data_IF_748997302429
#
_entry.id   IF_748997302429
#
_cell.length_a   1.000
_cell.length_b   1.000
_cell.length_c   1.000
_cell.angle_alpha   90.00
_cell.angle_beta   90.00
_cell.angle_gamma   90.00
#
_symmetry.space_group_name_H-M   'P 1'
#
loop_
_entity.id
_entity.type
_entity.pdbx_description
1 polymer ?
#
# COMPACT_ATOMS: atom_id res chain seq x y z
N UNK A 1 -8.87 53.55 33.62
CA UNK A 1 -8.10 52.83 32.95
C UNK A 1 -8.66 51.72 31.82
N UNK A 2 -8.91 51.89 30.97
CA UNK A 2 -9.41 50.63 30.18
C UNK A 2 -8.08 50.18 29.38
N UNK A 3 -7.59 48.93 29.71
CA UNK A 3 -6.66 47.95 28.87
C UNK A 3 -7.15 47.56 27.60
N UNK A 4 -6.50 48.20 26.58
CA UNK A 4 -7.22 47.50 25.31
C UNK A 4 -5.94 46.19 25.05
N UNK A 5 -6.31 45.01 24.61
CA UNK A 5 -5.44 43.99 24.31
C UNK A 5 -5.47 44.15 22.91
N UNK A 6 -4.20 44.26 21.92
CA UNK A 6 -4.07 44.32 20.72
C UNK A 6 -4.14 42.78 20.23
N UNK A 7 -5.22 42.28 19.73
CA UNK A 7 -4.85 40.75 19.24
C UNK A 7 -3.52 41.15 17.96
N UNK A 8 -2.45 39.99 17.49
CA UNK A 8 -1.85 40.31 16.44
C UNK A 8 -1.84 39.09 15.61
N UNK A 9 -2.78 39.43 14.67
CA UNK A 9 -2.58 38.10 13.75
C UNK A 9 -1.39 37.64 13.15
N UNK A 10 -0.80 37.13 13.15
CA UNK A 10 0.19 36.34 12.30
C UNK A 10 0.10 35.71 11.41
N UNK A 11 -0.45 36.28 10.45
CA UNK A 11 -0.43 35.83 9.01
C UNK A 11 1.00 35.49 8.83
N UNK A 12 1.34 34.17 8.71
CA UNK A 12 2.55 33.18 8.46
C UNK A 12 2.38 32.71 7.13
N UNK A 13 2.96 33.69 5.97
CA UNK A 13 3.12 33.21 4.94
C UNK A 13 4.24 32.12 4.53
N UNK A 14 3.04 30.91 4.11
CA UNK A 14 4.43 30.01 4.11
C UNK A 14 4.72 29.64 2.71
N UNK A 15 6.04 30.86 2.26
CA UNK A 15 6.98 30.99 1.42
C UNK A 15 7.86 29.55 1.47
N UNK A 16 7.42 29.08 0.06
CA UNK A 16 7.54 27.45 -0.25
C UNK A 16 9.45 27.47 -0.09
N UNK A 17 9.89 27.19 0.50
CA UNK A 17 11.32 26.72 0.50
C UNK A 17 11.64 25.79 -1.34
N UNK A 18 12.07 26.91 -1.73
CA UNK A 18 12.81 26.10 -2.85
C UNK A 18 13.97 25.52 -2.67
N UNK A 19 14.05 23.98 -2.28
CA UNK A 19 15.61 23.08 -2.59
C UNK A 19 16.00 23.48 -3.76
N UNK A 20 17.45 23.57 -3.94
CA UNK A 20 18.01 24.00 -5.10
C UNK A 20 18.11 22.77 -5.61
N UNK A 21 17.54 21.77 -5.82
CA UNK A 21 17.55 20.89 -6.45
C UNK A 21 16.10 20.34 -7.28
N UNK A 22 15.18 21.50 -7.25
CA UNK A 22 14.37 21.35 -8.53
C UNK A 22 13.19 20.44 -8.15
N UNK A 23 13.28 19.59 -6.52
CA UNK A 23 12.15 19.23 -6.15
C UNK A 23 11.20 20.63 -5.47
N UNK A 24 9.89 20.71 -5.90
CA UNK A 24 8.92 21.33 -5.35
C UNK A 24 7.79 20.71 -4.88
N UNK A 25 6.45 21.09 -4.04
CA UNK A 25 5.50 20.51 -3.92
C UNK A 25 4.65 20.94 -5.65
N UNK A 26 4.79 21.75 -5.70
CA UNK A 26 4.39 22.43 -7.58
C UNK A 26 4.14 21.34 -8.67
N UNK A 27 5.84 21.18 -8.22
CA UNK A 27 6.68 20.23 -9.60
C UNK A 27 5.63 18.88 -9.28
N UNK A 28 5.50 18.54 -7.56
CA UNK A 28 5.13 17.11 -7.60
C UNK A 28 3.58 16.61 -7.90
N UNK A 29 2.84 18.00 -7.47
CA UNK A 29 1.56 18.34 -7.94
C UNK A 29 1.11 18.04 -9.22
N UNK A 30 1.66 18.94 -9.97
CA UNK A 30 1.72 19.08 -11.62
C UNK A 30 2.00 17.86 -12.38
N UNK A 31 2.59 16.92 -11.71
CA UNK A 31 3.30 15.78 -12.23
C UNK A 31 1.93 14.65 -11.85
N UNK A 32 1.63 14.49 -10.86
CA UNK A 32 0.16 14.17 -10.57
C UNK A 32 -0.73 14.46 -11.25
N UNK A 33 -0.96 15.57 -11.41
CA UNK A 33 -2.20 16.14 -12.06
C UNK A 33 -2.14 15.54 -13.62
N UNK A 34 -0.62 15.63 -14.09
CA UNK A 34 -0.42 15.20 -15.65
C UNK A 34 -0.67 13.65 -15.91
N UNK A 35 -0.07 12.80 -14.74
CA UNK A 35 -0.64 11.16 -14.97
C UNK A 35 -2.00 11.08 -14.75
N UNK A 36 -2.86 11.72 -13.94
CA UNK A 36 -4.15 11.66 -13.75
C UNK A 36 -4.58 12.00 -15.17
N UNK A 37 -4.33 13.43 -15.69
CA UNK A 37 -5.18 13.32 -16.99
C UNK A 37 -4.80 12.20 -18.51
N UNK A 38 -3.57 11.88 -18.06
CA UNK A 38 -3.75 10.54 -18.85
C UNK A 38 -4.14 9.41 -18.47
N UNK A 39 -4.21 8.49 -17.12
CA UNK A 39 -5.50 7.64 -16.72
C UNK A 39 -6.68 7.76 -17.46
N UNK A 40 -6.88 8.93 -17.06
CA UNK A 40 -8.51 8.96 -17.66
C UNK A 40 -8.74 8.54 -19.21
N UNK A 41 -8.08 8.60 -20.33
CA UNK A 41 -8.04 7.80 -21.45
C UNK A 41 -6.99 6.74 -21.56
N UNK A 42 -6.40 6.08 -20.43
CA UNK A 42 -5.37 4.77 -20.63
C UNK A 42 -6.38 3.39 -20.79
N UNK A 43 -5.48 3.03 -21.29
CA UNK A 43 -6.37 1.27 -21.35
C UNK A 43 -6.45 0.69 -20.20
N UNK A 44 -7.21 0.63 -19.62
CA UNK A 44 -8.19 -0.60 -17.90
C UNK A 44 -7.47 -1.90 -18.03
N UNK A 45 -7.07 -2.15 -19.27
CA UNK A 45 -6.94 -3.81 -19.62
C UNK A 45 -5.65 -3.97 -19.95
N UNK A 46 -4.62 -4.98 -19.96
CA UNK A 46 -3.57 -5.09 -20.44
C UNK A 46 -2.11 -5.66 -18.83
N UNK A 47 -1.33 -5.62 -18.70
CA UNK A 47 -0.07 -6.23 -18.56
C UNK A 47 0.21 -8.14 -18.17
N UNK A 48 0.49 -8.30 -17.74
CA UNK A 48 1.09 -9.73 -17.82
C UNK A 48 0.02 -10.79 -17.71
N UNK A 49 -1.29 -10.21 -17.07
CA UNK A 49 -2.22 -11.03 -16.75
C UNK A 49 -3.56 -10.93 -17.52
N UNK A 50 -3.43 -9.98 -18.63
CA UNK A 50 -4.72 -9.73 -19.22
C UNK A 50 -6.07 -9.79 -18.51
N UNK A 51 -6.17 -9.07 -17.65
CA UNK A 51 -7.01 -8.65 -16.72
C UNK A 51 -7.15 -6.81 -16.95
N UNK A 52 -8.18 -6.42 -16.46
CA UNK A 52 -8.30 -4.88 -15.97
C UNK A 52 -7.50 -4.59 -14.39
N UNK A 53 -7.09 -3.25 -14.34
CA UNK A 53 -6.64 -3.15 -13.59
C UNK A 53 -7.52 -1.43 -12.74
N UNK A 54 -8.81 -1.93 -12.61
CA UNK A 54 -10.15 -0.76 -12.68
C UNK A 54 -9.52 -0.81 -11.06
N UNK A 55 -9.38 -1.12 -9.95
CA UNK A 55 -9.15 -1.25 -8.77
C UNK A 55 -8.12 -0.21 -8.32
N UNK A 56 -6.70 -0.70 -8.91
CA UNK A 56 -5.52 0.30 -8.92
C UNK A 56 -5.72 1.48 -9.43
N UNK A 57 -6.20 1.87 -10.67
CA UNK A 57 -6.59 3.17 -10.75
C UNK A 57 -7.55 4.07 -9.95
N UNK A 58 -8.98 3.12 -9.76
CA UNK A 58 -9.62 3.83 -8.66
C UNK A 58 -8.72 4.17 -7.52
N UNK A 59 -8.02 3.77 -6.56
CA UNK A 59 -6.98 4.00 -5.34
C UNK A 59 -6.08 4.98 -6.04
N UNK A 60 -5.50 5.18 -7.17
CA UNK A 60 -4.53 6.25 -7.79
C UNK A 60 -5.26 7.53 -7.38
N UNK A 61 -6.48 7.51 -8.21
CA UNK A 61 -7.54 8.67 -8.51
C UNK A 61 -8.11 9.25 -6.72
N UNK A 62 -8.18 8.15 -5.76
CA UNK A 62 -8.78 8.17 -4.46
C UNK A 62 -7.67 9.51 -3.72
N UNK A 63 -6.24 8.69 -3.88
CA UNK A 63 -4.88 9.63 -3.35
C UNK A 63 -4.45 10.73 -3.79
N UNK A 64 -4.68 10.88 -5.29
CA UNK A 64 -4.48 12.08 -6.42
C UNK A 64 -5.52 12.80 -5.95
N UNK A 65 -6.78 12.64 -5.15
CA UNK A 65 -7.75 14.03 -4.63
C UNK A 65 -8.28 13.81 -6.26
N UNK A 66 -9.15 12.92 -7.00
CA UNK A 66 -9.87 13.26 -8.19
C UNK A 66 -11.01 13.13 -7.48
N UNK A 67 -11.77 13.90 -7.27
CA UNK A 67 -13.70 14.12 -6.89
C UNK A 67 -14.27 12.79 -7.14
N UNK A 68 -15.19 12.57 -6.26
CA UNK A 68 -15.86 11.56 -6.70
C UNK A 68 -17.34 11.45 -7.35
N UNK A 69 -17.03 12.62 -8.01
CA UNK A 69 -18.25 13.68 -9.20
C UNK A 69 -18.04 13.14 -10.25
N UNK A 70 -16.41 12.79 -10.22
CA UNK A 70 -15.89 12.92 -11.92
C UNK A 70 -16.53 11.41 -12.52
N UNK A 71 -17.11 11.89 -13.61
CA UNK A 71 -17.63 10.35 -14.20
C UNK A 71 -16.34 9.25 -14.64
N UNK A 72 -15.10 9.54 -14.35
CA UNK A 72 -13.89 8.60 -14.57
C UNK A 72 -14.03 7.80 -13.30
N UNK A 73 -14.26 8.77 -12.12
CA UNK A 73 -14.26 8.23 -10.67
C UNK A 73 -15.75 7.34 -10.71
N UNK A 74 -16.70 7.58 -10.49
CA UNK A 74 -18.04 7.13 -10.90
C UNK A 74 -17.93 5.60 -11.66
N UNK A 75 -17.30 6.25 -12.95
CA UNK A 75 -17.30 4.23 -13.40
C UNK A 75 -16.44 3.44 -13.25
N UNK A 76 -15.55 3.84 -12.81
CA UNK A 76 -14.44 3.15 -11.81
C UNK A 76 -14.80 2.32 -10.75
N UNK A 77 -15.68 3.09 -9.82
CA UNK A 77 -16.63 2.86 -8.56
C UNK A 77 -17.24 1.74 -8.99
N UNK A 78 -18.25 2.01 -9.92
CA UNK A 78 -19.38 1.04 -10.61
C UNK A 78 -18.85 -0.36 -10.72
N UNK A 79 -17.74 -0.45 -11.84
CA UNK A 79 -16.98 -1.19 -12.06
C UNK A 79 -16.51 -2.26 -11.04
N UNK A 80 -15.80 -1.93 -10.02
CA UNK A 80 -15.34 -2.53 -8.81
C UNK A 80 -16.12 -2.93 -8.02
N UNK A 81 -17.12 -2.23 -7.96
CA UNK A 81 -18.12 -3.06 -6.61
C UNK A 81 -19.27 -3.70 -7.23
N UNK A 82 -19.82 -3.59 -8.77
CA UNK A 82 -19.71 -4.58 -9.46
C UNK A 82 -19.40 -6.05 -9.94
N UNK A 83 -18.01 -5.69 -10.11
CA UNK A 83 -17.27 -7.34 -10.20
C UNK A 83 -17.06 -8.18 -9.26
N UNK A 84 -17.08 -9.28 -9.50
CA UNK A 84 -16.63 -10.70 -8.72
C UNK A 84 -15.61 -10.59 -8.18
N UNK A 85 -15.69 -10.49 -6.96
CA UNK A 85 -14.26 -11.10 -6.30
C UNK A 85 -13.22 -12.04 -6.48
N UNK A 86 -12.84 -11.56 -7.04
CA UNK A 86 -11.15 -12.83 -7.63
C UNK A 86 -9.88 -12.19 -7.87
N UNK A 87 -9.00 -12.45 -8.32
CA UNK A 87 -7.33 -12.12 -7.79
C UNK A 87 -7.30 -11.62 -6.62
N UNK A 88 -6.90 -12.08 -5.61
CA UNK A 88 -5.69 -11.72 -4.26
C UNK A 88 -5.31 -9.94 -4.79
N UNK A 89 -4.94 -9.40 -5.69
CA UNK A 89 -3.96 -8.84 -5.64
C UNK A 89 -5.54 -7.56 -6.03
N UNK A 90 -6.59 -7.58 -6.51
CA UNK A 90 -7.33 -7.15 -7.05
C UNK A 90 -8.49 -6.68 -6.04
N UNK A 91 -8.84 -7.93 -5.22
CA UNK A 91 -9.30 -7.89 -3.92
C UNK A 91 -9.31 -7.14 -2.40
N UNK A 92 -7.42 -7.27 -2.49
CA UNK A 92 -6.98 -6.46 -1.61
C UNK A 92 -7.15 -4.91 -2.05
N UNK A 93 -6.72 -4.24 -3.57
CA UNK A 93 -6.69 -3.22 -3.65
C UNK A 93 -8.53 -2.28 -3.53
N UNK A 94 -9.46 -3.32 -3.54
CA UNK A 94 -10.69 -2.91 -3.74
C UNK A 94 -10.45 -2.50 -2.02
N UNK A 95 -10.45 -3.69 -1.26
CA UNK A 95 -10.60 -3.17 0.25
C UNK A 95 -9.98 -2.11 0.93
N UNK A 96 -8.85 -1.79 0.02
CA UNK A 96 -7.86 -0.24 0.32
C UNK A 96 -8.48 0.62 -0.25
N UNK A 97 -9.44 0.82 -1.43
CA UNK A 97 -10.32 1.84 -2.00
C UNK A 97 -11.22 2.00 -0.77
N UNK A 98 -12.40 0.93 -0.79
CA UNK A 98 -13.42 1.32 0.34
C UNK A 98 -12.84 1.48 1.76
N UNK A 99 -11.72 1.32 1.93
CA UNK A 99 -11.71 1.78 3.47
C UNK A 99 -11.09 3.02 3.63
N UNK A 100 -10.56 3.35 2.42
CA UNK A 100 -9.70 4.99 2.44
C UNK A 100 -10.96 6.08 1.58
N UNK A 101 -12.14 5.28 1.41
CA UNK A 101 -13.40 6.13 1.00
C UNK A 101 -14.18 6.66 2.04
N UNK A 102 -14.63 5.28 2.96
CA UNK A 102 -15.49 5.37 3.98
C UNK A 102 -15.67 3.69 4.59
N UNK A 103 -14.74 3.35 5.21
CA UNK A 103 -14.58 2.27 6.26
C UNK A 103 -16.06 1.81 6.79
N UNK A 104 -16.84 2.53 7.02
CA UNK A 104 -18.32 2.64 7.59
C UNK A 104 -19.34 2.19 6.86
N UNK A 105 -19.62 2.91 5.79
CA UNK A 105 -20.44 2.76 4.50
C UNK A 105 -20.09 1.44 3.93
N UNK A 106 -19.15 1.31 3.49
CA UNK A 106 -18.64 0.09 3.05
C UNK A 106 -17.96 -0.92 3.99
N UNK A 107 -18.16 -1.41 4.77
CA UNK A 107 -17.87 -2.85 5.96
C UNK A 107 -18.29 -3.93 5.48
N UNK A 108 -19.57 -3.73 5.21
CA UNK A 108 -20.01 -4.76 4.38
C UNK A 108 -19.26 -5.40 3.61
N UNK A 109 -18.61 -4.50 2.36
CA UNK A 109 -17.87 -5.19 1.58
C UNK A 109 -16.48 -5.67 1.71
N UNK A 110 -16.20 -4.52 2.08
CA UNK A 110 -14.59 -4.96 2.97
C UNK A 110 -14.92 -6.12 3.80
N UNK A 111 -15.92 -6.34 4.08
CA UNK A 111 -15.51 -8.20 4.81
C UNK A 111 -15.97 -9.24 4.06
N UNK A 112 -16.69 -8.79 3.15
CA UNK A 112 -16.62 -9.78 1.60
C UNK A 112 -15.50 -9.87 1.53
N UNK A 113 -13.90 -9.06 1.07
CA UNK A 113 -13.42 -9.29 0.82
C UNK A 113 -12.05 -9.66 1.45
N UNK A 114 -12.14 -9.60 3.30
CA UNK A 114 -11.62 -10.26 4.04
C UNK A 114 -11.84 -11.34 3.89
N UNK A 115 -13.35 -12.05 3.56
CA UNK A 115 -13.52 -13.21 3.94
C UNK A 115 -13.12 -14.49 2.43
N UNK A 116 -12.91 -13.26 1.49
CA UNK A 116 -12.02 -14.02 0.19
C UNK A 116 -10.59 -14.12 0.41
N UNK A 117 -10.34 -12.97 1.00
CA UNK A 117 -8.85 -13.49 1.63
C UNK A 117 -7.98 -14.50 2.74
N UNK A 118 -8.98 -14.59 3.34
CA UNK A 118 -9.06 -15.53 4.27
C UNK A 118 -9.38 -17.24 3.76
N UNK A 119 -10.06 -16.89 2.76
CA UNK A 119 -10.51 -18.20 2.18
C UNK A 119 -9.56 -18.71 1.43
N UNK A 120 -8.76 -17.57 0.30
CA UNK A 120 -7.96 -18.06 -0.56
C UNK A 120 -6.43 -18.13 0.29
N UNK A 121 -5.84 -18.27 1.42
CA UNK A 121 -5.02 -18.35 2.04
C UNK A 121 -4.08 -19.73 1.79
N UNK A 122 -3.39 -19.93 1.18
CA UNK A 122 -2.67 -21.17 0.87
C UNK A 122 -1.93 -22.19 2.43
N UNK A 123 -2.02 -22.90 2.01
CA UNK A 123 -1.41 -23.66 3.24
C UNK A 123 -0.39 -23.25 4.11
N UNK A 124 0.57 -22.89 3.38
CA UNK A 124 1.63 -22.28 3.68
C UNK A 124 1.90 -20.78 4.19
N UNK A 125 0.70 -20.37 4.31
CA UNK A 125 0.40 -19.10 4.83
C UNK A 125 0.53 -18.00 3.81
N UNK A 126 1.21 -18.13 2.39
CA UNK A 126 0.98 -16.92 1.37
C UNK A 126 -0.50 -17.31 0.36
N UNK A 127 -0.54 -16.05 -0.07
CA UNK A 127 -1.75 -16.02 -1.60
C UNK A 127 -0.86 -16.72 -2.67
N UNK A 128 -1.59 -17.12 -3.57
CA UNK A 128 -1.67 -16.73 -4.90
C UNK A 128 -2.71 -16.21 -6.05
N UNK A 129 -3.19 -16.43 -6.87
CA UNK A 129 -4.22 -15.37 -7.49
C UNK A 129 -5.45 -15.42 -6.94
N UNK A 130 -5.42 -16.58 -6.03
CA UNK A 130 -7.02 -16.73 -5.85
C UNK A 130 -8.38 -16.81 -6.46
N UNK A 131 -9.76 -17.00 -5.53
CA UNK A 131 -10.65 -18.15 -6.90
C UNK A 131 -11.91 -17.31 -6.13
N UNK A 132 -13.14 -17.13 -6.67
CA UNK A 132 -14.39 -16.95 -6.09
C UNK A 132 -14.84 -17.82 -4.88
N UNK A 133 -15.15 -17.19 -3.85
CA UNK A 133 -15.73 -18.78 -2.44
C UNK A 133 -16.82 -18.39 -2.29
N UNK A 134 -17.89 -19.51 -1.84
CA UNK A 134 -19.21 -19.29 -1.72
C UNK A 134 -19.47 -18.39 -0.19
N UNK A 135 -18.34 -18.79 0.67
CA UNK A 135 -18.95 -18.28 1.79
C UNK A 135 -18.60 -16.68 1.78
N UNK A 136 -18.56 -15.89 1.06
CA UNK A 136 -18.58 -14.34 0.53
C UNK A 136 -19.95 -13.92 0.42
N UNK A 137 -20.89 -15.08 0.40
CA UNK A 137 -22.14 -14.91 -0.26
C UNK A 137 -22.86 -14.79 1.16
N UNK A 138 -22.11 -15.35 2.57
CA UNK A 138 -22.70 -15.48 3.95
C UNK A 138 -22.62 -14.28 4.61
N UNK A 139 -22.13 -13.35 3.82
CA UNK A 139 -21.74 -11.85 4.52
C UNK A 139 -22.83 -11.15 3.72
N UNK A 140 -23.76 -10.68 4.34
CA UNK A 140 -25.37 -9.67 4.34
C UNK A 140 -24.18 -8.91 3.53
N UNK A 141 -25.29 -8.05 2.51
CA UNK A 141 -24.83 -6.94 1.52
C UNK A 141 -25.76 -5.67 2.72
N UNK A 142 -24.97 -4.70 2.60
CA UNK A 142 -25.60 -3.90 3.18
C UNK A 142 -26.39 -2.85 1.87
N UNK A 143 -27.17 -1.62 1.87
CA UNK A 143 -27.80 -1.19 0.89
C UNK A 143 -27.73 -0.91 -0.43
N UNK A 144 -28.44 -1.68 -1.49
CA UNK A 144 -27.94 -1.80 -2.83
C UNK A 144 -27.74 -0.59 -3.46
N UNK A 145 -27.86 0.81 -2.90
CA UNK A 145 -27.28 2.05 -3.44
C UNK A 145 -25.53 2.05 -3.74
N UNK A 146 -25.30 1.66 -4.38
CA UNK A 146 -24.07 1.69 -4.71
C UNK A 146 -23.49 3.13 -5.33
N UNK A 147 -23.57 4.01 -4.67
CA UNK A 147 -23.24 5.53 -4.95
C UNK A 147 -21.22 5.33 -4.44
N UNK A 148 -20.50 6.08 -4.78
CA UNK A 148 -19.24 7.07 -4.02
C UNK A 148 -20.05 7.93 -2.87
N UNK A 149 -19.17 7.40 -1.73
CA UNK A 149 -19.75 8.83 -0.44
C UNK A 149 -19.86 10.24 -1.52
N UNK A 150 -20.76 10.77 -0.61
CA UNK A 150 -20.28 12.29 -0.73
C UNK A 150 -18.90 12.70 -0.52
N UNK A 151 -18.89 14.29 -1.49
CA UNK A 151 -17.10 14.32 -2.08
C UNK A 151 -17.43 14.99 -0.61
N UNK A 152 -15.95 14.71 0.26
CA UNK A 152 -15.62 15.24 2.03
C UNK A 152 -15.15 16.49 1.73
N UNK A 153 -15.49 17.31 2.39
CA UNK A 153 -15.26 18.93 2.31
C UNK A 153 -13.81 18.88 2.40
N UNK A 154 -13.03 19.53 2.07
CA UNK A 154 -11.20 19.85 1.93
C UNK A 154 -10.97 18.83 0.76
N UNK A 155 -9.45 19.18 0.29
CA UNK A 155 -8.81 18.65 -0.35
C UNK A 155 -8.10 17.80 0.35
N UNK A 156 -7.76 16.29 -0.22
CA UNK A 156 -6.82 15.15 0.21
C UNK A 156 -5.20 15.65 0.23
N UNK A 157 -4.91 16.22 1.36
CA UNK A 157 -3.74 16.90 1.15
C UNK A 157 -3.03 16.17 1.33
N UNK A 158 -1.37 15.88 0.83
CA UNK A 158 -0.12 15.40 1.20
C UNK A 158 0.01 15.24 2.29
N UNK A 159 0.31 14.05 2.65
CA UNK A 159 0.68 13.33 4.23
C UNK A 159 -0.34 13.86 5.22
N UNK A 160 -1.35 14.54 4.59
CA UNK A 160 -2.11 14.62 6.11
C UNK A 160 -2.88 13.57 6.46
N UNK A 161 -3.07 13.58 7.60
CA UNK A 161 -3.59 11.69 7.88
C UNK A 161 -5.51 12.48 8.17
N UNK A 162 -6.03 12.30 7.37
CA UNK A 162 -7.49 12.68 7.73
C UNK A 162 -8.13 11.83 8.15
N UNK A 163 -9.09 11.93 9.14
CA UNK A 163 -10.01 11.95 10.22
C UNK A 163 -10.61 10.96 9.62
N UNK A 164 -10.88 9.50 9.81
CA UNK A 164 -11.30 8.41 9.00
C UNK A 164 -12.58 7.98 10.04
N UNK A 165 -14.04 7.91 9.21
CA UNK A 165 -15.33 7.49 10.58
C UNK A 165 -15.04 6.13 11.62
N UNK A 166 -14.94 6.64 12.63
CA UNK A 166 -14.92 5.40 13.44
C UNK A 166 -15.70 4.36 13.50
N UNK A 167 -15.45 3.36 12.99
CA UNK A 167 -15.47 1.87 13.28
C UNK A 167 -16.48 1.72 14.58
N UNK A 168 -17.79 1.46 14.77
CA UNK A 168 -18.46 1.12 16.21
C UNK A 168 -18.93 -0.50 15.87
N UNK A 169 -18.97 -0.84 14.97
CA UNK A 169 -19.83 -2.43 14.98
C UNK A 169 -18.29 -3.24 14.17
N UNK A 170 -18.08 -4.82 15.32
CA UNK A 170 -16.69 -5.30 14.57
C UNK A 170 -17.66 -6.44 13.82
N UNK A 171 -17.28 -6.78 12.37
CA UNK A 171 -17.54 -8.03 12.03
C UNK A 171 -16.70 -8.71 11.94
N UNK A 172 -16.93 -10.17 11.82
CA UNK A 172 -16.29 -11.83 12.31
C UNK A 172 -16.13 -12.17 10.59
N UNK A 173 -15.09 -12.84 10.42
CA UNK A 173 -14.74 -13.50 8.70
C UNK A 173 -14.24 -14.69 9.95
N UNK A 174 -14.29 -16.25 9.13
CA UNK A 174 -14.20 -17.26 9.50
C UNK A 174 -13.83 -17.75 8.20
N UNK A 175 -12.56 -18.95 8.54
CA UNK A 175 -11.75 -19.69 7.34
C UNK A 175 -13.18 -20.98 7.26
N UNK A 176 -13.15 -20.08 5.72
CA UNK A 176 -14.37 -21.43 5.04
C UNK A 176 -13.48 -22.65 4.69
N UNK A 177 -14.03 -23.25 3.58
CA UNK A 177 -14.08 -24.12 2.67
C UNK A 177 -13.50 -23.48 1.17
N UNK A 178 -12.90 -23.71 0.32
CA UNK A 178 -11.74 -24.74 1.07
C UNK A 178 -10.74 -24.02 1.03
N UNK A 179 -9.38 -24.56 1.35
CA UNK A 179 -7.99 -24.16 1.63
C UNK A 179 -7.36 -24.01 0.52
N UNK A 180 -6.90 -23.06 0.31
CA UNK A 180 -6.21 -22.67 -1.11
C UNK A 180 -5.34 -23.58 -1.50
N UNK A 181 -4.25 -23.31 -2.46
CA UNK A 181 -3.30 -24.21 -2.82
C UNK A 181 -2.27 -24.32 -1.91
N UNK A 182 -1.43 -25.46 -2.17
CA UNK A 182 -0.27 -25.52 -1.22
C UNK A 182 0.39 -24.53 -1.11
N UNK A 183 1.04 -23.39 -2.10
CA UNK A 183 1.85 -22.52 -2.14
C UNK A 183 1.29 -21.39 -2.95
N UNK A 184 1.95 -20.40 -2.81
CA UNK A 184 1.72 -18.93 -3.95
C UNK A 184 3.11 -18.37 -3.81
N UNK A 185 2.48 -17.03 -4.11
CA UNK A 185 3.84 -16.32 -4.52
C UNK A 185 3.80 -14.75 -3.33
N UNK A 186 5.43 -14.21 -3.42
CA UNK A 186 5.55 -13.18 -2.09
C UNK A 186 4.85 -12.27 -3.06
N UNK A 187 4.62 -12.02 -4.30
CA UNK A 187 4.20 -10.66 -4.89
C UNK A 187 2.30 -10.54 -4.02
N UNK A 188 1.63 -11.77 -4.33
CA UNK A 188 0.37 -12.06 -4.12
C UNK A 188 0.31 -12.12 -2.47
N UNK A 189 1.18 -12.46 -1.79
CA UNK A 189 1.41 -12.56 -0.37
C UNK A 189 1.44 -11.03 -0.08
N UNK A 190 2.24 -10.09 -0.53
CA UNK A 190 2.52 -8.47 0.04
C UNK A 190 1.19 -7.84 -0.11
N UNK A 191 0.19 -7.90 -1.21
CA UNK A 191 -0.88 -7.10 -1.61
C UNK A 191 -2.19 -7.84 -0.35
N UNK A 192 -1.87 -9.03 -0.15
CA UNK A 192 -2.61 -9.76 0.64
C UNK A 192 -2.86 -9.19 1.91
N UNK A 193 -1.76 -8.66 2.57
CA UNK A 193 -1.33 -7.82 4.01
C UNK A 193 -1.58 -6.75 3.80
N UNK A 194 -1.55 -5.95 2.73
CA UNK A 194 -2.22 -4.69 2.43
C UNK A 194 -4.37 -4.66 2.70
N UNK A 195 -4.78 -5.57 1.94
CA UNK A 195 -6.04 -5.58 1.99
C UNK A 195 -6.25 -6.17 3.25
N UNK A 196 -5.96 -6.83 3.82
CA UNK A 196 -6.28 -7.61 5.29
C UNK A 196 -5.87 -6.79 6.17
N UNK A 197 -5.02 -5.65 5.84
CA UNK A 197 -4.71 -4.14 6.75
C UNK A 197 -5.66 -3.36 6.89
N UNK A 198 -6.29 -3.44 5.85
CA UNK A 198 -7.70 -2.43 5.34
C UNK A 198 -8.78 -3.10 5.65
N UNK A 199 -8.93 -4.38 5.67
CA UNK A 199 -10.23 -5.05 6.75
C UNK A 199 -10.22 -4.97 8.02
N UNK A 200 -8.53 -4.94 9.13
CA UNK A 200 -8.47 -5.08 10.19
C UNK A 200 -9.24 -3.25 10.52
N UNK A 201 -8.28 -2.38 9.91
CA UNK A 201 -8.33 -0.84 9.64
C UNK A 201 -10.14 -1.10 9.83
N UNK A 202 -10.94 -1.50 8.91
CA UNK A 202 -12.52 -0.98 9.20
C UNK A 202 -13.14 -1.64 10.04
N UNK A 203 -12.12 -2.59 10.88
CA UNK A 203 -12.96 -3.26 12.24
C UNK A 203 -13.86 -4.65 11.24
N UNK A 204 -13.33 -5.47 10.82
CA UNK A 204 -12.98 -6.69 10.62
C UNK A 204 -12.23 -7.76 11.04
N UNK A 205 -12.98 -8.53 11.87
CA UNK A 205 -11.99 -9.62 12.78
C UNK A 205 -11.44 -10.67 11.92
N UNK A 206 -10.07 -10.66 11.32
CA UNK A 206 -9.70 -11.73 10.59
C UNK A 206 -8.80 -12.41 11.27
N UNK A 207 -9.06 -14.25 11.04
CA UNK A 207 -8.74 -15.12 12.10
C UNK A 207 -7.39 -15.09 12.28
N UNK A 208 -7.03 -15.29 13.72
CA UNK A 208 -5.65 -15.00 14.56
C UNK A 208 -4.64 -15.84 13.61
N UNK A 209 -4.73 -17.49 13.52
CA UNK A 209 -4.55 -18.21 12.72
C UNK A 209 -4.10 -17.51 11.30
N UNK A 210 -4.76 -16.72 10.26
CA UNK A 210 -4.99 -16.51 9.25
C UNK A 210 -3.49 -15.59 9.21
N UNK A 211 -3.49 -14.99 10.15
CA UNK A 211 -2.34 -13.54 10.82
C UNK A 211 -1.47 -14.25 11.08
N UNK A 212 -1.45 -15.53 11.62
CA UNK A 212 0.02 -16.20 12.07
C UNK A 212 0.47 -16.68 11.02
N UNK A 213 0.25 -17.66 10.38
CA UNK A 213 0.47 -18.11 8.96
C UNK A 213 1.31 -17.22 7.91
N UNK A 214 0.69 -16.14 7.97
CA UNK A 214 1.26 -15.56 6.87
C UNK A 214 2.51 -14.66 7.50
N UNK A 215 2.55 -14.83 8.78
CA UNK A 215 3.33 -13.52 9.26
C UNK A 215 5.04 -15.11 9.55
N UNK A 216 4.27 -16.34 9.72
CA UNK A 216 5.18 -17.26 9.92
C UNK A 216 5.91 -17.62 8.21
N UNK A 217 5.07 -17.41 7.58
CA UNK A 217 5.63 -17.86 6.00
C UNK A 217 6.82 -16.33 5.86
N UNK A 218 6.86 -14.96 6.50
CA UNK A 218 7.76 -14.25 5.89
C UNK A 218 8.93 -14.68 6.56
N UNK A 219 8.99 -15.08 8.02
CA UNK A 219 9.40 -15.71 8.54
C UNK A 219 10.46 -16.58 7.98
N UNK A 220 9.93 -17.57 7.48
CA UNK A 220 10.99 -18.56 7.32
C UNK A 220 11.43 -18.47 5.67
N UNK A 221 10.61 -17.92 5.06
CA UNK A 221 11.26 -17.37 3.57
C UNK A 221 12.04 -16.30 3.72
N UNK A 222 12.63 -15.40 4.70
CA UNK A 222 13.63 -14.80 4.30
C UNK A 222 15.15 -15.55 4.40
N UNK A 223 15.91 -14.93 3.36
CA UNK A 223 17.17 -15.06 2.89
C UNK A 223 18.26 -15.63 4.11
N UNK A 224 18.80 -16.23 4.03
CA UNK A 224 20.49 -16.49 5.10
C UNK A 224 20.91 -14.94 5.06
N UNK A 225 21.48 -14.48 6.10
CA UNK A 225 21.90 -13.62 6.84
C UNK A 225 23.32 -13.52 5.38
N UNK A 226 23.27 -11.99 5.02
CA UNK A 226 24.83 -11.70 4.00
C UNK A 226 25.65 -11.96 4.59
N UNK A 227 25.46 -11.46 5.85
CA UNK A 227 26.95 -11.32 6.57
C UNK A 227 26.95 -9.82 6.32
N UNK A 228 27.53 -9.09 7.65
CA UNK A 228 28.21 -7.94 7.98
C UNK A 228 27.84 -6.94 7.67
N UNK A 229 27.01 -6.54 8.63
CA UNK A 229 27.08 -4.58 8.55
C UNK A 229 28.64 -4.53 8.88
N UNK A 230 29.52 -4.20 8.16
CA UNK A 230 30.79 -3.30 8.32
C UNK A 230 30.87 -2.79 9.83
N UNK A 231 32.00 -2.71 10.49
CA UNK A 231 32.61 -2.26 11.77
C UNK A 231 32.25 -0.56 11.20
N UNK A 232 32.31 -0.58 9.78
CA UNK A 232 32.05 1.19 9.55
C UNK A 232 30.02 1.07 8.74
N UNK A 233 29.93 0.63 8.86
CA UNK A 233 28.27 0.77 8.36
C UNK A 233 27.68 1.80 9.78
N UNK A 234 27.16 2.58 9.60
CA UNK A 234 26.59 3.56 10.58
C UNK A 234 25.37 3.49 10.82
N UNK A 235 24.52 2.93 9.80
CA UNK A 235 23.49 2.31 9.85
C UNK A 235 22.69 1.42 10.31
N UNK A 236 23.57 0.59 10.83
CA UNK A 236 23.02 -0.33 11.67
C UNK A 236 24.28 -0.77 13.53
N UNK A 237 24.07 0.81 14.21
CA UNK A 237 24.68 0.64 15.27
C UNK A 237 24.83 -0.23 16.51
N UNK A 238 23.81 -1.51 16.10
CA UNK A 238 23.79 -2.71 16.28
C UNK A 238 24.43 -4.32 15.95
N UNK A 239 24.68 -4.12 14.87
CA UNK A 239 25.40 -5.48 14.36
C UNK A 239 24.41 -5.95 13.90
N UNK A 240 23.47 -6.31 13.73
CA UNK A 240 22.15 -6.53 12.93
C UNK A 240 22.44 -7.62 12.12
N UNK A 241 21.22 -8.71 11.60
CA UNK A 241 21.58 -9.41 10.24
C UNK A 241 20.98 -8.63 9.24
N UNK A 242 21.29 -8.71 8.13
CA UNK A 242 20.85 -8.62 6.74
C UNK A 242 20.37 -9.67 5.60
N UNK A 243 18.84 -9.23 5.52
CA UNK A 243 18.23 -10.28 5.12
C UNK A 243 16.93 -10.32 4.34
N UNK A 244 16.99 -10.67 2.77
CA UNK A 244 15.63 -9.70 2.22
C UNK A 244 15.13 -10.94 1.69
N UNK A 245 14.32 -11.13 0.90
CA UNK A 245 13.59 -11.70 0.05
C UNK A 245 13.56 -11.69 -1.40
N UNK A 246 13.31 -13.12 -2.04
CA UNK A 246 12.90 -12.99 -3.16
C UNK A 246 11.37 -13.18 -3.47
N UNK A 247 11.13 -14.10 -5.06
CA UNK A 247 9.85 -14.04 -5.24
C UNK A 247 8.99 -15.54 -4.47
N UNK A 248 9.50 -16.68 -4.32
CA UNK A 248 9.14 -17.27 -2.81
C UNK A 248 9.81 -18.14 -1.90
N UNK A 249 10.56 -18.52 -1.71
CA UNK A 249 11.53 -18.73 -0.81
C UNK A 249 12.85 -19.33 -1.09
N UNK A 250 14.00 -19.57 -0.56
CA UNK A 250 15.30 -19.14 -0.92
C UNK A 250 15.09 -21.07 -0.77
N UNK A 251 14.26 -21.98 -0.68
CA UNK A 251 14.22 -23.47 -0.11
C UNK A 251 13.89 -24.31 -1.96
N UNK A 252 13.27 -23.25 -2.50
CA UNK A 252 12.19 -23.61 -3.96
C UNK A 252 12.51 -22.52 -4.93
N UNK A 253 13.31 -21.60 -4.53
CA UNK A 253 13.43 -20.43 -6.10
C UNK A 253 15.34 -19.72 -5.26
N UNK A 254 15.80 -20.54 -6.31
CA UNK A 254 17.55 -20.30 -6.04
C UNK A 254 17.85 -18.61 -5.97
N UNK A 255 17.23 -17.92 -6.90
CA UNK A 255 17.20 -16.59 -7.31
C UNK A 255 17.55 -15.83 -5.92
N UNK A 256 18.65 -14.63 -5.88
CA UNK A 256 18.85 -13.85 -4.71
C UNK A 256 17.96 -12.81 -4.28
N UNK A 257 17.96 -12.16 -3.11
CA UNK A 257 17.09 -11.73 -2.85
C UNK A 257 16.48 -10.05 -3.36
N UNK A 258 15.69 -9.86 -3.75
CA UNK A 258 15.65 -8.29 -4.61
C UNK A 258 14.97 -7.51 -4.29
N UNK A 259 14.71 -6.34 -4.36
CA UNK A 259 14.67 -4.86 -4.10
C UNK A 259 12.94 -4.93 -4.10
N UNK A 260 12.07 -5.20 -5.06
CA UNK A 260 10.64 -4.92 -5.23
C UNK A 260 10.07 -6.04 -4.16
N UNK A 261 10.65 -7.67 -3.83
CA UNK A 261 10.14 -8.22 -2.95
C UNK A 261 10.58 -8.02 -1.50
N UNK A 262 12.29 -7.75 -1.63
CA UNK A 262 11.87 -6.97 0.31
C UNK A 262 11.32 -6.04 0.60
N UNK A 263 11.25 -4.84 -0.43
CA UNK A 263 10.38 -3.90 0.20
C UNK A 263 8.96 -4.38 0.60
N UNK A 264 7.80 -5.14 -0.73
CA UNK A 264 6.81 -5.44 -0.34
C UNK A 264 6.89 -6.73 1.02
N UNK A 265 7.79 -7.16 1.36
CA UNK A 265 7.90 -8.11 2.88
C UNK A 265 8.32 -7.59 3.69
N UNK A 266 9.11 -6.43 3.89
CA UNK A 266 9.41 -5.48 5.10
C UNK A 266 7.92 -4.99 5.35
N UNK A 267 7.22 -4.42 4.37
CA UNK A 267 5.60 -3.77 4.46
C UNK A 267 4.89 -4.79 5.26
N UNK A 268 4.56 -5.80 4.78
CA UNK A 268 4.04 -7.01 4.74
C UNK A 268 4.25 -7.35 5.99
N UNK A 269 5.39 -7.97 6.44
CA UNK A 269 5.89 -7.70 8.68
C UNK A 269 5.02 -6.87 9.11
N UNK A 270 5.76 -5.88 9.03
CA UNK A 270 5.04 -4.73 9.88
C UNK A 270 3.70 -4.50 10.10
N UNK A 271 3.06 -4.84 8.77
CA UNK A 271 1.50 -5.20 9.46
C UNK A 271 1.17 -6.54 9.88
N UNK A 272 1.61 -7.51 9.58
CA UNK A 272 0.94 -8.44 10.84
C UNK A 272 1.67 -8.69 12.27
N UNK A 273 3.09 -7.83 12.46
CA UNK A 273 2.81 -7.53 13.87
C UNK A 273 1.84 -6.85 14.46
N UNK A 274 2.02 -5.46 13.70
CA UNK A 274 0.68 -4.49 13.76
C UNK A 274 -0.86 -4.87 14.25
N UNK A 275 -1.22 -6.15 13.00
CA UNK A 275 -2.63 -6.66 13.35
C UNK A 275 -2.58 -7.77 15.06
N UNK A 276 -1.23 -8.31 15.57
CA UNK A 276 -0.92 -9.30 16.34
C UNK A 276 -1.05 -8.38 17.46
N UNK A 277 -0.97 -7.41 17.64
CA UNK A 277 -0.32 -6.36 18.64
C UNK A 277 1.39 -5.75 19.11
N UNK A 278 1.89 -6.33 17.92
CA UNK A 278 2.99 -6.43 18.53
C UNK A 278 3.95 -5.15 18.11
N UNK A 279 5.15 -4.95 18.41
CA UNK A 279 5.92 -3.62 17.78
C UNK A 279 7.01 -4.11 16.67
N UNK A 280 6.46 -3.63 15.80
CA UNK A 280 7.42 -3.97 14.60
C UNK A 280 8.62 -3.63 14.52
N UNK A 281 9.28 -2.48 15.25
CA UNK A 281 10.49 -2.03 14.92
C UNK A 281 11.04 -2.68 16.26
N UNK A 282 10.81 -3.70 17.20
CA UNK A 282 11.33 -4.70 17.70
C UNK A 282 11.64 -5.85 17.19
N UNK A 283 11.02 -6.08 15.93
CA UNK A 283 10.93 -7.88 15.46
C UNK A 283 12.23 -7.53 14.30
N UNK A 284 12.80 -8.90 14.95
CA UNK A 284 14.14 -8.61 14.20
C UNK A 284 14.10 -9.58 12.39
N UNK A 285 13.36 -10.02 11.91
CA UNK A 285 13.03 -10.26 10.62
C UNK A 285 12.92 -8.81 9.71
N UNK A 286 11.77 -7.91 10.82
CA UNK A 286 11.71 -6.47 9.97
C UNK A 286 12.79 -5.64 10.10
N UNK A 287 13.73 -5.72 11.18
CA UNK A 287 15.10 -4.98 11.33
C UNK A 287 15.81 -5.50 10.20
N UNK A 288 16.50 -7.00 10.26
CA UNK A 288 16.97 -7.60 8.69
C UNK A 288 16.82 -7.53 7.81
N UNK A 289 15.30 -6.88 7.03
CA UNK A 289 15.29 -6.39 5.87
C UNK A 289 15.15 -5.14 5.85
N UNK A 290 14.78 -4.21 6.94
CA UNK A 290 15.38 -2.65 7.11
C UNK A 290 17.00 -2.40 6.48
N UNK A 291 18.21 -3.52 6.89
CA UNK A 291 19.22 -3.60 6.88
C UNK A 291 19.73 -4.29 5.55
N UNK A 292 18.79 -4.77 5.01
CA UNK A 292 18.95 -5.07 3.38
C UNK A 292 18.61 -4.00 2.50
N UNK A 293 17.80 -3.14 2.59
CA UNK A 293 17.04 -2.15 1.86
C UNK A 293 17.98 -1.10 2.01
N UNK A 294 18.72 -0.62 3.35
CA UNK A 294 19.74 0.26 3.63
C UNK A 294 20.92 0.06 3.02
N UNK A 295 21.55 -1.19 2.81
CA UNK A 295 22.92 -1.91 2.13
C UNK A 295 22.90 -1.51 0.80
N UNK A 296 21.34 -2.15 0.55
CA UNK A 296 20.99 -2.56 -1.04
C UNK A 296 20.43 -1.04 -1.80
N UNK A 297 20.37 0.01 -1.25
CA UNK A 297 19.36 1.07 -1.46
C UNK A 297 19.61 1.20 -2.69
N UNK A 298 18.82 1.42 -3.67
CA UNK A 298 18.07 2.05 -5.07
C UNK A 298 17.44 2.76 -5.32
N UNK A 299 17.54 3.86 -6.29
CA UNK A 299 16.20 3.81 -6.92
C UNK A 299 16.01 4.28 -8.79
N UNK A 300 14.94 2.99 -9.00
CA UNK A 300 14.90 2.34 -10.25
C UNK A 300 13.45 3.20 -11.53
N UNK A 301 13.64 2.72 -12.49
CA UNK A 301 12.89 2.80 -13.32
C UNK A 301 11.51 2.02 -13.41
N UNK A 302 11.77 0.42 -12.14
CA UNK A 302 10.68 -0.56 -11.45
C UNK A 302 9.62 0.25 -10.59
N UNK A 303 8.53 0.80 -11.72
CA UNK A 303 7.48 1.44 -10.45
C UNK A 303 6.64 0.95 -9.63
N UNK A 304 6.86 -0.47 -9.84
CA UNK A 304 6.10 -1.34 -8.62
C UNK A 304 6.91 -1.59 -7.53
N UNK A 305 8.61 -1.55 -8.01
CA UNK A 305 9.41 -1.38 -6.96
C UNK A 305 9.36 -0.05 -6.02
N UNK A 306 9.24 1.08 -6.62
CA UNK A 306 8.96 2.28 -6.11
C UNK A 306 8.02 2.70 -5.31
N UNK A 307 6.65 2.13 -5.88
CA UNK A 307 6.11 1.98 -4.84
C UNK A 307 5.70 1.02 -3.47
N UNK A 308 6.54 -0.02 -3.79
CA UNK A 308 6.88 -0.96 -2.88
C UNK A 308 7.89 -0.46 -1.99
N UNK A 309 8.99 0.39 -2.40
CA UNK A 309 9.53 0.96 -1.35
C UNK A 309 8.68 2.22 -0.80
N UNK A 310 7.89 3.28 -1.10
CA UNK A 310 7.26 4.29 -0.36
C UNK A 310 5.99 3.16 0.84
N UNK A 311 5.78 2.11 0.92
CA UNK A 311 4.91 1.34 1.23
C UNK A 311 6.12 1.08 2.41
N UNK A 312 7.41 0.25 2.49
CA UNK A 312 8.12 -0.24 3.29
C UNK A 312 8.46 0.72 4.53
N UNK A 313 8.87 2.32 3.77
CA UNK A 313 9.14 3.45 4.47
C UNK A 313 8.08 3.92 5.37
N UNK A 314 6.84 4.14 4.68
CA UNK A 314 5.73 4.38 5.77
C UNK A 314 5.23 3.40 6.83
N UNK A 315 4.99 2.05 6.28
CA UNK A 315 4.88 1.20 7.00
C UNK A 315 5.80 1.00 8.12
N UNK A 316 7.23 0.63 7.89
CA UNK A 316 8.02 1.03 9.27
C UNK A 316 8.25 2.23 9.87
N UNK A 317 7.45 3.21 8.79
CA UNK A 317 7.92 4.74 9.96
C UNK A 317 9.03 5.25 9.83
N UNK A 318 10.12 5.12 8.36
CA UNK A 318 10.76 6.24 8.71
C UNK A 318 11.35 6.86 7.29
N UNK A 319 11.93 8.01 7.53
CA UNK A 319 12.44 8.99 6.47
C UNK A 319 13.51 8.43 5.48
N UNK A 320 14.40 7.24 5.98
CA UNK A 320 15.76 6.65 5.14
C UNK A 320 15.84 5.71 5.18
N UNK A 321 16.20 4.69 4.62
CA UNK A 321 16.62 3.54 4.72
C UNK A 321 18.49 3.93 4.59
N UNK A 322 19.40 3.92 5.47
CA UNK A 322 20.75 4.00 5.99
C UNK A 322 20.84 5.56 6.14
N UNK A 323 21.28 6.45 4.91
CA UNK A 323 21.46 7.66 5.10
C UNK A 323 20.78 8.02 3.62
N UNK A 324 19.74 7.08 3.06
CA UNK A 324 18.92 7.58 2.00
C UNK A 324 17.90 8.10 2.06
N UNK A 325 17.17 9.33 2.08
CA UNK A 325 16.14 9.67 1.92
C UNK A 325 15.83 9.41 0.81
N UNK A 326 14.64 7.91 1.03
CA UNK A 326 14.08 6.96 -0.36
C UNK A 326 12.99 8.15 -0.79
N UNK A 327 12.55 9.29 -0.10
CA UNK A 327 11.57 9.71 -0.69
C UNK A 327 11.85 10.99 -1.82
N UNK A 328 12.86 11.63 -0.96
CA UNK A 328 13.60 12.78 -1.75
C UNK A 328 14.34 12.25 -3.27
N UNK A 329 15.09 10.72 -3.41
CA UNK A 329 15.68 10.47 -4.58
C UNK A 329 14.44 10.15 -4.86
N UNK A 330 13.71 8.96 -4.91
CA UNK A 330 12.43 8.62 -5.80
C UNK A 330 11.91 9.51 -6.41
N UNK A 331 11.00 10.61 -5.86
CA UNK A 331 10.42 11.66 -6.24
C UNK A 331 11.46 12.52 -7.51
N UNK A 332 12.47 12.97 -7.12
CA UNK A 332 13.37 13.13 -8.18
C UNK A 332 13.89 12.50 -9.38
N UNK A 333 13.78 11.38 -9.34
CA UNK A 333 13.59 10.13 -10.48
C UNK A 333 12.83 10.25 -11.12
N UNK A 334 11.02 10.35 -10.19
CA UNK A 334 9.80 10.15 -10.79
C UNK A 334 10.05 11.44 -11.40
N UNK A 335 10.17 12.78 -11.31
CA UNK A 335 9.75 13.74 -12.01
C UNK A 335 10.62 14.23 -13.21
N UNK A 336 11.56 13.43 -13.71
CA UNK A 336 12.65 13.23 -14.65
C UNK A 336 12.00 12.12 -15.62
N UNK A 337 11.20 11.20 -15.02
CA UNK A 337 11.03 10.16 -16.11
C UNK A 337 9.74 9.76 -16.45
N UNK A 338 8.72 11.31 -16.14
CA UNK A 338 7.59 11.61 -16.81
C UNK A 338 7.46 12.17 -18.16
N UNK A 339 7.12 10.97 -19.07
CA UNK A 339 6.85 11.56 -19.96
C UNK A 339 6.27 12.82 -20.81
N UNK A 340 6.09 13.03 -21.95
CA UNK A 340 5.65 14.26 -22.40
C UNK A 340 3.89 14.51 -22.20
N UNK A 341 3.44 13.20 -22.63
CA UNK A 341 2.05 13.22 -22.36
C UNK A 341 1.53 13.04 -20.64
N UNK A 342 2.18 13.00 -20.17
CA UNK A 342 2.26 13.07 -18.58
C UNK A 342 2.27 11.39 -18.06
N UNK A 343 2.28 10.76 -19.11
CA UNK A 343 2.43 8.98 -18.54
C UNK A 343 3.58 8.74 -17.67
N UNK A 344 4.01 7.44 -16.90
CA UNK A 344 5.40 6.60 -16.61
C UNK A 344 4.94 5.25 -17.52
N UNK A 345 6.03 5.28 -17.79
CA UNK A 345 6.00 3.65 -18.73
C UNK A 345 7.84 3.17 -19.02
N UNK A 346 8.02 1.91 -18.77
CA UNK A 346 9.41 1.39 -18.76
C UNK A 346 9.52 0.88 -19.92
N UNK A 347 8.29 0.30 -20.56
CA UNK A 347 8.29 0.04 -22.35
C UNK A 347 7.59 0.62 -22.98
N UNK A 348 7.30 0.01 -23.74
CA UNK A 348 7.01 0.81 -25.45
C UNK A 348 5.84 0.21 -25.36
N UNK A 349 5.34 -0.48 -24.59
CA UNK A 349 3.36 -0.90 -24.50
C UNK A 349 2.63 0.12 -23.77
N UNK A 350 1.56 0.31 -24.15
CA UNK A 350 0.37 1.50 -23.58
C UNK A 350 -0.03 1.01 -22.25
N UNK A 351 -0.13 -0.56 -22.47
CA UNK A 351 -0.87 -1.27 -21.71
C UNK A 351 -0.20 -1.65 -20.47
N UNK A 352 1.14 -1.36 -20.07
CA UNK A 352 2.46 -1.46 -19.37
C UNK A 352 1.83 0.17 -18.53
N UNK A 353 2.14 1.29 -19.05
CA UNK A 353 2.14 2.28 -18.78
C UNK A 353 0.97 2.55 -17.22
N UNK A 354 0.06 2.17 -17.86
CA UNK A 354 -1.43 1.92 -16.79
C UNK A 354 -0.81 1.62 -15.35
N UNK A 355 -0.61 0.67 -15.44
CA UNK A 355 -0.10 0.38 -14.08
C UNK A 355 1.26 1.09 -13.40
N UNK A 356 2.25 1.84 -14.13
CA UNK A 356 3.60 2.02 -14.11
C UNK A 356 3.46 3.43 -13.69
N UNK A 357 2.24 4.14 -14.24
CA UNK A 357 1.47 5.28 -13.94
C UNK A 357 1.18 5.79 -12.54
N UNK A 358 0.14 4.84 -12.32
CA UNK A 358 -0.48 4.46 -11.18
C UNK A 358 0.23 4.69 -10.09
N UNK A 359 1.26 3.86 -10.04
CA UNK A 359 2.69 3.05 -9.09
C UNK A 359 3.19 4.41 -8.53
N UNK A 360 3.50 5.32 -10.13
CA UNK A 360 4.58 6.78 -9.50
C UNK A 360 3.73 7.67 -8.84
N UNK A 361 1.94 7.59 -9.19
CA UNK A 361 1.29 8.61 -8.71
C UNK A 361 1.31 8.44 -6.80
N UNK A 362 1.26 6.85 -6.90
CA UNK A 362 0.89 6.74 -5.54
C UNK A 362 2.16 7.13 -4.96
N UNK A 363 3.14 6.92 -5.10
CA UNK A 363 4.61 7.04 -4.57
C UNK A 363 4.74 8.73 -4.17
N UNK A 364 4.45 9.43 -5.24
CA UNK A 364 4.45 10.97 -5.25
C UNK A 364 3.69 11.23 -4.38
N UNK A 365 2.26 10.50 -4.24
CA UNK A 365 1.67 10.58 -3.14
C UNK A 365 2.07 10.27 -1.66
N UNK A 366 3.03 9.45 -1.49
CA UNK A 366 2.65 8.88 0.04
C UNK A 366 1.44 8.27 0.29
N UNK A 367 1.12 7.84 -0.65
CA UNK A 367 -0.04 7.11 -0.75
C UNK A 367 -0.55 5.84 0.90
N UNK A 368 0.74 5.51 1.30
CA UNK A 368 0.43 4.29 2.10
C UNK A 368 0.66 5.26 3.74
N UNK A 369 -0.48 5.10 4.48
CA UNK A 369 -0.48 5.33 5.92
C UNK A 369 -0.04 4.65 6.68
N UNK A 370 1.09 5.29 7.63
CA UNK A 370 1.56 5.21 8.70
C UNK A 370 1.10 4.23 9.45
N UNK A 371 1.52 3.34 10.32
CA UNK A 371 1.34 2.40 11.05
C UNK A 371 1.08 2.97 12.45
N UNK A 372 -0.24 3.43 13.08
CA UNK A 372 -0.32 4.15 14.62
C UNK A 372 0.83 3.65 15.70
N UNK A 373 1.45 3.92 16.21
CA UNK A 373 2.58 3.03 17.56
C UNK A 373 1.76 3.16 18.56
N UNK A 374 1.52 2.55 19.08
CA UNK A 374 0.72 2.12 20.34
C UNK A 374 0.09 2.68 21.28
N UNK A 375 0.28 4.02 21.02
CA UNK A 375 -0.33 5.47 22.26
C UNK A 375 -2.06 5.48 21.65
N UNK A 376 -2.64 4.55 20.68
CA UNK A 376 -3.54 4.72 19.93
C UNK A 376 -4.49 4.25 20.30
N UNK A 377 -4.30 2.88 20.89
CA UNK A 377 -4.90 1.19 21.28
C UNK A 377 -6.03 1.69 22.56
N UNK A 378 -7.15 1.97 22.09
CA UNK A 378 -7.99 1.50 23.07
C UNK A 378 -8.71 0.21 22.91
N UNK A 379 -8.44 -0.71 24.10
CA UNK A 379 -9.02 -1.96 24.17
C UNK A 379 -10.26 -2.24 23.74
#
# INVERSE_FOLDING_TARGET
>A
MRYVAGVFLFLGSVAGAQDGNGLSQRNIDEAIRRGVAWLRTAPSTGGHLNTNCDELILLTFIHAGVSERDEHFQKLFKNVMEAPLEHTYKVALLAMCLEELDRVTFQWRIAQCAQFLVDNQCQNGQWSYGKPTEAVKNIASGDKELKPPAPTKGVREFGAEREKPKVRQRLKVSKGKPVGPASGDNSNSQYAALGLRACYDAGVDVPEETVYLAYKWWVESQHPDEGGAGKNDVASGDGGKTQGWNYRSPAVDDRKPYHAMTAGALGAVCIYNYMMGRDWKKDPVVKAGYNWLAKHFTVNSNYYYMYGLERAGMLYGTDKFGDHDWYLKGAQLLLKQQKADGSWNRGDKPEEGTWDTCFAILFLKKATRAIASEGGRRR
#
